data_IF_562750162477
#
_entry.id   IF_562750162477
#
_cell.length_a   1.000
_cell.length_b   1.000
_cell.length_c   1.000
_cell.angle_alpha   90.00
_cell.angle_beta   90.00
_cell.angle_gamma   90.00
#
_symmetry.space_group_name_H-M   'P 1'
#
loop_
_entity.id
_entity.type
_entity.pdbx_description
1 polymer ?
#
# COMPACT_ATOMS: atom_id res chain seq x y z
N UNK A 1 -13.42 0.59 -7.93
CA UNK A 1 -14.15 0.95 -8.56
C UNK A 1 -14.73 0.07 -9.91
N UNK A 2 -16.26 -0.12 -10.42
CA UNK A 2 -16.50 -1.01 -11.27
C UNK A 2 -16.32 -1.07 -12.40
N UNK A 3 -15.63 0.24 -13.22
CA UNK A 3 -15.10 0.24 -14.23
C UNK A 3 -13.36 -0.58 -14.04
N UNK A 4 -12.60 -0.34 -13.03
CA UNK A 4 -11.33 -1.19 -13.38
C UNK A 4 -11.78 -2.72 -13.13
N UNK A 5 -12.69 -3.01 -12.44
CA UNK A 5 -13.06 -4.38 -12.66
C UNK A 5 -13.57 -5.17 -14.11
N UNK A 6 -14.25 -4.07 -14.77
CA UNK A 6 -14.32 -4.87 -16.47
C UNK A 6 -12.47 -4.72 -16.76
N UNK A 7 -11.95 -3.59 -16.46
CA UNK A 7 -10.80 -3.51 -17.44
C UNK A 7 -9.66 -5.12 -17.00
N UNK A 8 -10.10 -5.70 -15.92
CA UNK A 8 -9.40 -6.96 -15.62
C UNK A 8 -9.68 -8.09 -16.80
N UNK A 9 -11.22 -8.07 -17.29
CA UNK A 9 -11.17 -9.07 -18.67
C UNK A 9 -11.38 -8.76 -19.56
N UNK A 10 -10.90 -7.45 -19.82
CA UNK A 10 -10.39 -6.59 -21.29
C UNK A 10 -8.79 -7.38 -21.33
N UNK A 11 -8.22 -7.04 -20.52
CA UNK A 11 -7.15 -7.23 -20.27
C UNK A 11 -6.27 -8.76 -20.54
N UNK A 12 -6.96 -9.68 -19.97
CA UNK A 12 -6.98 -11.45 -19.78
C UNK A 12 -6.35 -11.28 -21.66
N UNK A 13 -6.80 -11.27 -22.31
CA UNK A 13 -6.21 -11.55 -24.28
C UNK A 13 -4.91 -10.50 -24.34
N UNK A 14 -4.98 -8.91 -23.55
CA UNK A 14 -3.78 -8.23 -24.32
C UNK A 14 -2.43 -8.60 -24.08
N UNK A 15 -1.79 -7.99 -25.25
CA UNK A 15 -0.18 -8.60 -25.41
C UNK A 15 0.16 -7.68 -24.38
N UNK A 16 1.42 -8.17 -23.66
CA UNK A 16 1.97 -6.85 -22.71
C UNK A 16 0.64 -6.52 -21.89
N UNK A 17 -0.05 -7.36 -21.11
CA UNK A 17 -0.71 -7.31 -19.82
C UNK A 17 -0.59 -6.69 -18.71
N UNK A 18 0.63 -7.01 -18.22
CA UNK A 18 1.34 -6.80 -17.08
C UNK A 18 1.72 -5.37 -16.95
N UNK A 19 1.98 -4.67 -18.39
CA UNK A 19 2.95 -3.91 -18.36
C UNK A 19 1.84 -2.60 -18.94
N UNK A 20 0.34 -2.43 -18.76
CA UNK A 20 -0.19 -1.23 -19.06
C UNK A 20 -0.39 -0.72 -18.48
N UNK A 21 -0.13 -0.54 -16.98
CA UNK A 21 -0.39 0.29 -16.20
C UNK A 21 0.99 1.29 -16.27
N UNK A 22 2.23 0.67 -15.92
CA UNK A 22 3.70 1.13 -15.99
C UNK A 22 3.59 1.78 -17.29
N UNK A 23 3.40 1.65 -18.74
CA UNK A 23 3.12 2.53 -19.41
C UNK A 23 2.23 3.52 -19.97
N UNK A 24 1.17 3.76 -18.74
CA UNK A 24 0.29 4.72 -18.24
C UNK A 24 0.90 5.42 -17.85
N UNK A 25 1.31 5.07 -16.65
CA UNK A 25 2.31 6.17 -15.88
C UNK A 25 3.33 6.59 -16.26
N UNK A 26 4.21 6.18 -17.56
CA UNK A 26 5.68 6.62 -18.27
C UNK A 26 4.86 7.76 -18.98
N UNK A 27 3.96 7.47 -20.01
CA UNK A 27 3.15 8.77 -20.33
C UNK A 27 2.87 9.80 -19.65
N UNK A 28 2.02 9.54 -18.64
CA UNK A 28 1.26 10.52 -17.40
C UNK A 28 2.61 11.53 -17.27
N UNK A 29 3.51 10.52 -17.05
CA UNK A 29 4.70 11.55 -16.07
C UNK A 29 5.67 12.29 -17.78
N UNK A 30 5.28 11.73 -18.25
CA UNK A 30 5.91 12.90 -19.60
C UNK A 30 5.18 13.72 -20.02
N UNK A 31 4.12 13.49 -20.15
CA UNK A 31 2.89 14.67 -20.20
C UNK A 31 2.72 16.17 -18.89
N UNK A 32 3.13 15.36 -18.10
CA UNK A 32 3.55 16.34 -16.81
C UNK A 32 4.58 17.26 -17.25
N UNK A 33 5.87 16.61 -17.06
CA UNK A 33 7.53 16.85 -17.47
C UNK A 33 7.14 18.33 -18.85
N UNK A 34 6.46 17.97 -20.04
CA UNK A 34 6.01 18.59 -21.05
C UNK A 34 5.50 20.16 -20.69
N UNK A 35 4.30 19.84 -19.61
CA UNK A 35 3.43 20.87 -19.22
C UNK A 35 4.14 21.19 -17.83
N UNK A 36 5.65 21.24 -17.69
CA UNK A 36 6.38 22.14 -16.81
C UNK A 36 5.87 21.63 -15.37
N UNK A 37 5.15 20.89 -15.15
CA UNK A 37 4.50 20.01 -13.85
C UNK A 37 4.96 18.91 -13.74
N UNK A 38 4.97 18.95 -11.83
CA UNK A 38 5.61 17.74 -11.40
C UNK A 38 4.89 17.37 -10.57
N UNK A 39 5.28 15.73 -10.44
CA UNK A 39 4.47 15.04 -9.43
C UNK A 39 5.15 14.01 -8.89
N UNK A 40 5.67 14.46 -7.39
CA UNK A 40 6.16 13.74 -6.71
C UNK A 40 6.28 12.17 -6.45
N UNK A 41 4.80 11.53 -6.18
CA UNK A 41 4.34 10.30 -5.53
C UNK A 41 3.52 10.13 -6.34
N UNK A 42 3.10 9.08 -7.11
CA UNK A 42 2.33 8.38 -7.67
C UNK A 42 1.89 7.18 -6.73
N UNK A 43 0.65 6.93 -5.88
CA UNK A 43 0.03 5.71 -4.64
C UNK A 43 -1.27 5.42 -5.79
N UNK A 44 -0.99 3.77 -5.64
CA UNK A 44 -1.63 3.25 -6.01
C UNK A 44 -2.05 2.25 -5.16
N UNK A 45 -3.58 2.21 -4.94
CA UNK A 45 -4.43 1.77 -4.12
C UNK A 45 -4.66 0.20 -4.66
N UNK A 46 -4.12 -1.14 -3.77
CA UNK A 46 -4.49 -2.58 -4.57
C UNK A 46 -5.43 -3.01 -3.72
N UNK A 47 -6.26 -3.94 -3.70
CA UNK A 47 -7.29 -5.07 -3.55
C UNK A 47 -5.90 -5.65 -2.92
N UNK A 48 -6.35 -6.48 -1.97
CA UNK A 48 -5.56 -7.83 -1.59
C UNK A 48 -5.63 -8.88 -2.09
N UNK A 49 -6.22 -8.90 -3.04
CA UNK A 49 -6.39 -10.14 -4.06
C UNK A 49 -5.09 -9.78 -4.94
N UNK A 50 -4.15 -11.15 -5.55
CA UNK A 50 -3.31 -11.00 -6.13
C UNK A 50 -4.02 -11.24 -7.69
N UNK A 51 -4.15 -10.60 -8.17
CA UNK A 51 -4.85 -10.68 -9.84
C UNK A 51 -3.86 -9.82 -10.74
N UNK A 52 -4.59 -9.49 -12.12
CA UNK A 52 -3.59 -9.18 -12.78
C UNK A 52 -3.68 -7.56 -12.68
N UNK A 53 -4.90 -6.68 -11.82
CA UNK A 53 -4.11 -5.84 -11.47
C UNK A 53 -3.68 -4.85 -10.49
N UNK A 54 -3.72 -6.08 -9.57
CA UNK A 54 -2.32 -5.87 -8.58
C UNK A 54 -0.95 -6.26 -8.98
N UNK A 55 -1.22 -7.39 -10.25
CA UNK A 55 0.46 -7.44 -10.91
C UNK A 55 0.09 -6.37 -11.77
N UNK A 56 -0.27 -5.38 -12.35
CA UNK A 56 0.09 -4.24 -13.05
C UNK A 56 0.52 -3.45 -12.12
N UNK A 57 -0.09 -2.87 -11.09
CA UNK A 57 0.51 -1.78 -9.67
C UNK A 57 1.83 -2.43 -9.28
N UNK A 58 1.98 -3.58 -8.86
CA UNK A 58 3.79 -4.06 -8.51
C UNK A 58 4.90 -4.02 -9.75
N UNK A 59 4.13 -3.79 -11.12
CA UNK A 59 4.79 -3.97 -12.16
C UNK A 59 5.34 -2.05 -12.67
N UNK A 60 4.77 -1.44 -12.22
CA UNK A 60 4.59 0.13 -12.32
C UNK A 60 5.33 0.58 -11.33
N UNK A 61 4.92 0.28 -10.02
CA UNK A 61 5.79 0.73 -8.81
C UNK A 61 7.10 0.77 -8.76
N UNK A 62 7.68 1.71 -7.95
CA UNK A 62 9.04 1.67 -7.71
C UNK A 62 9.04 1.02 -6.36
N UNK A 63 8.37 0.85 -5.48
CA UNK A 63 8.17 0.12 -4.02
C UNK A 63 6.96 -0.01 -3.60
N UNK A 64 7.07 -1.30 -2.85
CA UNK A 64 5.35 -1.37 -1.97
C UNK A 64 5.35 -0.98 -0.31
N UNK A 65 4.81 -0.29 -0.42
CA UNK A 65 4.19 0.11 1.17
C UNK A 65 3.19 -1.06 1.89
N UNK A 66 3.51 -1.76 2.88
CA UNK A 66 2.16 -2.52 3.10
C UNK A 66 1.51 -2.42 4.54
N UNK A 67 0.11 -1.74 4.72
CA UNK A 67 -0.56 -1.74 5.52
C UNK A 67 -1.15 -3.37 6.51
N UNK A 68 -0.17 -3.34 7.48
CA UNK A 68 -0.73 -4.91 8.25
C UNK A 68 -1.26 -4.77 9.53
N UNK A 69 -2.26 -5.51 9.61
CA UNK A 69 -3.17 -5.42 10.76
C UNK A 69 -2.33 -6.24 11.05
N UNK A 70 -2.30 -6.06 12.26
CA UNK A 70 -1.99 -6.88 14.09
C UNK A 70 -3.14 -7.98 14.13
N UNK A 71 -3.36 -9.06 13.38
CA UNK A 71 -4.29 -10.24 13.54
C UNK A 71 -3.38 -11.23 13.47
N UNK A 72 -4.33 -12.48 13.85
CA UNK A 72 -3.49 -14.09 13.84
C UNK A 72 -2.84 -14.75 12.54
N UNK A 73 -3.32 -14.01 11.39
CA UNK A 73 -2.74 -14.57 9.94
C UNK A 73 -1.79 -13.57 9.27
N UNK A 74 -1.58 -12.62 10.26
CA UNK A 74 -0.84 -11.08 9.85
C UNK A 74 0.72 -12.12 9.37
N UNK A 75 0.91 -12.46 9.79
CA UNK A 75 2.64 -13.47 9.22
C UNK A 75 2.46 -14.12 8.37
N UNK A 76 1.33 -14.82 8.17
CA UNK A 76 1.05 -15.44 7.05
C UNK A 76 0.80 -15.19 5.60
N UNK A 77 -0.23 -14.10 5.49
CA UNK A 77 -0.52 -13.11 4.29
C UNK A 77 0.76 -12.46 4.17
N UNK A 78 1.39 -12.08 4.66
CA UNK A 78 3.01 -10.98 4.75
C UNK A 78 4.13 -11.43 4.19
N UNK A 79 4.14 -13.27 4.46
CA UNK A 79 5.07 -14.23 4.10
C UNK A 79 4.58 -14.42 2.42
N UNK A 80 3.30 -14.30 2.13
CA UNK A 80 2.94 -14.73 0.86
C UNK A 80 2.88 -13.34 0.24
N UNK A 81 2.81 -12.62 0.60
CA UNK A 81 2.86 -10.77 -0.34
C UNK A 81 4.59 -11.27 -0.74
N UNK A 82 5.38 -11.41 0.20
CA UNK A 82 6.60 -11.43 0.45
C UNK A 82 6.92 -12.34 -1.30
N UNK A 83 6.56 -12.95 -1.33
CA UNK A 83 7.02 -14.29 -2.11
C UNK A 83 6.23 -13.97 -3.56
N UNK A 84 5.34 -12.94 -3.60
CA UNK A 84 4.65 -12.63 -4.82
C UNK A 84 5.17 -11.35 -5.47
N UNK A 85 5.99 -10.25 -4.23
CA UNK A 85 6.93 -9.60 -4.56
C UNK A 85 8.17 -9.64 -5.21
N UNK A 86 8.77 -11.43 -4.98
CA UNK A 86 9.58 -11.63 -5.22
C UNK A 86 9.55 -11.97 -6.43
N UNK A 87 8.44 -12.88 -6.85
CA UNK A 87 7.88 -13.47 -8.08
C UNK A 87 8.14 -12.21 -9.46
N UNK A 88 7.55 -10.72 -8.97
CA UNK A 88 7.26 -10.16 -9.87
C UNK A 88 8.59 -9.27 -9.89
N UNK A 89 9.51 -8.85 -9.14
CA UNK A 89 10.53 -8.67 -9.10
C UNK A 89 11.57 -9.64 -10.11
N UNK A 90 11.46 -10.30 -9.89
CA UNK A 90 12.16 -11.67 -10.67
C UNK A 90 12.09 -11.68 -11.98
N UNK A 91 10.34 -11.41 -12.74
CA UNK A 91 10.17 -11.61 -13.85
C UNK A 91 9.50 -10.25 -14.83
N UNK A 92 9.30 -9.38 -13.91
CA UNK A 92 8.32 -8.49 -14.57
C UNK A 92 9.02 -6.74 -14.53
N UNK A 93 9.85 -6.92 -12.77
CA UNK A 93 10.75 -4.95 -12.57
C UNK A 93 11.48 -5.42 -11.61
N UNK A 94 12.39 -6.06 -11.92
CA UNK A 94 13.31 -6.01 -11.16
C UNK A 94 14.45 -4.88 -10.02
N UNK A 95 13.79 -3.59 -10.18
CA UNK A 95 14.02 -2.44 -9.29
C UNK A 95 12.61 -2.70 -8.09
N UNK A 96 11.64 -3.49 -8.30
CA UNK A 96 10.84 -3.14 -7.15
C UNK A 96 11.05 -3.18 -5.59
N UNK A 97 10.90 -2.71 -4.83
CA UNK A 97 11.77 -2.52 -3.21
C UNK A 97 10.24 -2.44 -2.13
N UNK A 98 10.23 -3.13 -0.95
CA UNK A 98 9.85 -3.19 -0.10
C UNK A 98 10.10 -1.51 0.29
N UNK A 99 9.03 -0.79 0.48
CA UNK A 99 9.68 0.61 1.34
C UNK A 99 9.26 0.35 2.33
N UNK A 100 8.01 -0.86 3.16
CA UNK A 100 8.42 -0.66 4.48
C UNK A 100 6.78 -0.77 4.91
N UNK A 101 6.59 -1.77 5.88
CA UNK A 101 5.46 -2.43 6.53
C UNK A 101 4.94 -1.58 7.77
N UNK A 102 3.79 -0.53 7.99
CA UNK A 102 2.84 -0.43 8.46
C UNK A 102 2.21 -1.21 9.58
N UNK A 103 2.56 -0.85 10.35
CA UNK A 103 1.52 -1.58 11.45
C UNK A 103 -0.05 -0.88 11.60
N UNK A 104 -1.25 -1.49 11.49
CA UNK A 104 -3.12 -1.10 11.51
C UNK A 104 -3.63 -1.68 12.38
N UNK A 105 -4.80 -1.11 12.55
CA UNK A 105 -5.52 -1.54 13.27
C UNK A 105 -5.33 -1.97 14.57
N UNK A 106 -4.16 -1.27 15.39
CA UNK A 106 -3.10 -1.63 16.58
C UNK A 106 -4.27 -1.47 17.59
N UNK A 107 -3.98 -2.70 19.10
CA UNK A 107 -4.88 -2.31 19.77
C UNK A 107 -3.83 -2.68 20.71
N UNK A 108 -3.93 -1.57 21.76
CA UNK A 108 -2.71 -1.88 23.16
C UNK A 108 -3.14 -2.52 23.90
N UNK A 109 -4.67 -2.59 24.16
CA UNK A 109 -5.54 -3.30 24.92
C UNK A 109 -5.61 -5.23 25.00
N UNK A 110 -5.35 -5.54 23.08
CA UNK A 110 -4.90 -6.92 22.83
C UNK A 110 -3.48 -7.54 22.80
N UNK A 111 -3.24 -8.19 23.49
CA UNK A 111 -2.55 -8.66 23.98
C UNK A 111 -1.71 -9.68 22.43
N UNK A 112 -2.55 -9.86 21.68
CA UNK A 112 -2.17 -10.48 20.39
C UNK A 112 -1.68 -9.59 19.43
N UNK A 113 -2.42 -8.04 19.69
CA UNK A 113 -1.62 -7.22 18.80
C UNK A 113 -0.49 -6.75 18.98
N UNK A 114 -0.05 -6.92 20.05
CA UNK A 114 1.50 -6.72 21.14
C UNK A 114 2.21 -7.55 20.33
N UNK A 115 2.11 -8.78 20.58
CA UNK A 115 2.53 -10.48 20.42
C UNK A 115 2.75 -10.33 18.66
N UNK A 116 1.72 -10.22 17.45
CA UNK A 116 2.20 -9.48 16.25
C UNK A 116 2.99 -8.96 15.91
N UNK A 117 2.91 -7.92 16.51
CA UNK A 117 3.51 -6.31 16.24
C UNK A 117 5.44 -6.91 16.58
N UNK A 118 5.68 -7.18 17.69
CA UNK A 118 6.81 -7.83 18.58
C UNK A 118 7.33 -9.03 17.21
N UNK A 119 6.57 -10.15 16.93
CA UNK A 119 7.13 -10.92 15.65
C UNK A 119 7.47 -10.42 14.28
N UNK A 120 6.72 -9.52 14.13
CA UNK A 120 6.84 -8.20 12.47
C UNK A 120 7.93 -7.90 12.92
N UNK A 121 8.37 -6.90 13.56
CA UNK A 121 9.44 -6.16 13.86
C UNK A 121 10.65 -7.40 14.15
N UNK A 122 10.58 -8.77 15.23
CA UNK A 122 11.46 -9.57 15.06
C UNK A 122 12.30 -10.12 13.72
N UNK A 123 11.24 -9.89 12.48
CA UNK A 123 11.97 -10.52 11.42
C UNK A 123 11.72 -10.22 10.24
N UNK A 124 11.37 -8.13 10.15
CA UNK A 124 11.82 -7.25 9.25
C UNK A 124 12.47 -6.25 9.74
N UNK A 125 12.65 -6.26 10.81
CA UNK A 125 13.74 -4.98 11.76
C UNK A 125 13.38 -3.68 11.12
N UNK A 126 14.10 -3.03 10.32
CA UNK A 126 14.01 -1.58 9.96
C UNK A 126 13.16 -1.49 9.19
N UNK A 127 12.99 -2.53 8.25
CA UNK A 127 11.47 -2.39 7.62
C UNK A 127 10.13 -2.34 7.67
N UNK A 128 9.92 -2.27 9.21
CA UNK A 128 8.67 -2.11 10.31
C UNK A 128 8.81 -0.10 10.63
N UNK A 129 7.69 0.45 9.99
CA UNK A 129 7.66 1.83 10.76
C UNK A 129 7.70 1.91 12.27
N UNK A 130 8.22 2.69 12.86
CA UNK A 130 7.79 2.73 14.14
C UNK A 130 6.35 3.47 14.62
N UNK A 131 6.00 4.08 13.72
CA UNK A 131 4.85 4.56 13.74
C UNK A 131 3.72 3.76 13.71
N UNK A 132 2.74 3.75 14.38
CA UNK A 132 1.87 2.45 14.32
C UNK A 132 0.46 3.54 13.90
N UNK A 133 -0.70 2.62 13.59
CA UNK A 133 -1.49 3.20 13.20
C UNK A 133 -2.94 2.76 14.27
N UNK A 134 -3.28 3.11 15.08
CA UNK A 134 -4.36 2.27 16.00
C UNK A 134 -5.39 2.57 15.80
N UNK A 135 -6.47 1.60 15.72
CA UNK A 135 -7.79 0.94 15.99
C UNK A 135 -8.74 2.51 16.18
N UNK A 136 -9.35 2.82 15.24
CA UNK A 136 -9.87 3.85 15.63
C UNK A 136 -11.11 4.64 14.80
N UNK A 137 -12.37 4.76 15.62
CA UNK A 137 -13.41 4.77 15.23
C UNK A 137 -13.38 5.96 13.99
N UNK A 138 -13.09 7.34 14.35
CA UNK A 138 -12.86 7.96 13.48
C UNK A 138 -12.42 7.84 12.34
N UNK A 139 -11.72 7.41 12.06
CA UNK A 139 -10.71 6.38 10.95
C UNK A 139 -12.04 5.38 9.93
N UNK A 140 -12.65 5.08 10.76
CA UNK A 140 -13.63 4.13 9.76
C UNK A 140 -14.52 4.94 9.96
N UNK A 141 -14.96 5.74 10.16
CA UNK A 141 -16.23 6.43 9.92
C UNK A 141 -16.05 7.37 9.12
N UNK A 142 -15.10 7.99 8.65
CA UNK A 142 -14.74 9.07 7.75
C UNK A 142 -15.08 8.88 6.32
N UNK A 143 -14.93 7.57 5.84
CA UNK A 143 -15.24 7.29 4.78
C UNK A 143 -17.11 7.23 4.12
N UNK A 144 -17.91 7.34 5.06
CA UNK A 144 -19.41 7.12 5.09
C UNK A 144 -19.86 8.33 4.91
N UNK A 145 -18.67 9.34 5.01
CA UNK A 145 -18.92 11.29 4.65
C UNK A 145 -18.06 11.49 3.68
N UNK A 146 -17.46 10.61 2.86
CA UNK A 146 -16.78 10.87 1.26
C UNK A 146 -15.47 11.74 2.26
N UNK A 147 -14.78 11.65 3.03
CA UNK A 147 -13.90 12.44 3.80
C UNK A 147 -12.66 11.43 4.30
N UNK A 148 -11.32 11.81 3.67
CA UNK A 148 -10.28 11.34 4.51
C UNK A 148 -10.51 11.59 6.04
N UNK A 149 -9.64 11.00 6.47
CA UNK A 149 -9.96 11.11 8.25
C UNK A 149 -9.23 12.29 8.59
N UNK A 150 -8.16 12.75 7.75
CA UNK A 150 -7.63 14.10 8.47
C UNK A 150 -8.34 15.78 8.29
N UNK A 151 -9.48 15.32 7.33
CA UNK A 151 -10.58 16.33 7.14
C UNK A 151 -11.85 16.20 8.15
N UNK A 152 -11.72 14.89 8.49
CA UNK A 152 -13.13 14.69 8.77
C UNK A 152 -12.93 14.81 10.74
N UNK A 153 -11.71 14.77 11.35
CA UNK A 153 -11.55 14.87 12.32
C UNK A 153 -9.38 14.50 12.37
N UNK A 154 -9.15 16.19 12.45
CA UNK A 154 -7.60 15.97 12.64
C UNK A 154 -6.64 15.92 13.73
N UNK A 155 -7.80 15.72 15.06
CA UNK A 155 -7.04 15.79 16.19
C UNK A 155 -7.47 14.17 16.56
N UNK A 156 -8.07 13.29 16.11
CA UNK A 156 -7.82 12.00 16.43
C UNK A 156 -6.78 11.43 16.35
N UNK A 157 -6.50 10.01 17.25
CA UNK A 157 -5.72 9.90 17.21
C UNK A 157 -4.56 8.97 15.52
N UNK A 158 -6.22 8.39 15.35
CA UNK A 158 -6.06 7.94 13.76
C UNK A 158 -5.29 9.25 13.26
N UNK A 159 -5.58 9.79 12.54
CA UNK A 159 -5.07 11.42 11.82
C UNK A 159 -3.74 11.93 12.46
N UNK A 160 -3.39 11.64 13.78
CA UNK A 160 -2.23 12.15 14.31
C UNK A 160 -0.75 10.90 13.51
N UNK A 161 -1.66 9.79 13.77
CA UNK A 161 -0.66 8.87 13.21
C UNK A 161 -0.33 8.58 12.31
N UNK A 162 -1.41 9.25 11.22
CA UNK A 162 -1.00 9.29 9.80
C UNK A 162 -0.59 10.30 9.19
N UNK A 163 -0.45 11.72 9.92
CA UNK A 163 0.23 12.59 9.51
C UNK A 163 1.76 12.32 9.91
N UNK A 164 2.06 11.69 11.48
CA UNK A 164 3.13 10.98 11.82
C UNK A 164 4.31 9.89 11.26
N UNK A 165 3.37 8.95 10.25
CA UNK A 165 3.71 8.26 9.35
C UNK A 165 4.01 8.65 8.17
N UNK A 166 3.86 9.56 7.31
CA UNK A 166 3.73 10.52 6.43
C UNK A 166 5.32 10.82 6.28
N UNK A 167 5.51 11.79 7.75
CA UNK A 167 6.92 12.30 8.16
C UNK A 167 7.78 11.53 8.31
N UNK A 168 7.87 10.06 8.57
CA UNK A 168 8.69 9.51 8.72
C UNK A 168 8.83 8.54 7.11
N UNK A 169 7.96 8.17 6.48
CA UNK A 169 7.99 8.04 4.93
C UNK A 169 8.93 8.93 4.24
N UNK A 170 9.14 10.38 4.23
CA UNK A 170 9.38 11.78 3.76
C UNK A 170 11.04 11.84 4.53
N UNK A 171 11.49 11.02 4.88
CA UNK A 171 12.66 10.90 5.98
C UNK A 171 13.78 10.31 5.41
#
# INVERSE_FOLDING_TARGET
DPDLSGAELELANAPRRSYRLRNAVERFRSALADSGARCDYILIDCPPSLNLLTVNALTASDSVLVPLQCEFFALEGLSQLMRTIELVRSNLNTHLGLQGIVLTMYDRRNNLSDQVAGDVREHFGDRVYKTQIPRNVRVSEAPSFGKPVLLYDLNCTGSQAYIALAKEILR
#
